data_IF_339575867293
#
_entry.id   IF_339575867293
#
_cell.length_a   1.000
_cell.length_b   1.000
_cell.length_c   1.000
_cell.angle_alpha   90.00
_cell.angle_beta   90.00
_cell.angle_gamma   90.00
#
_symmetry.space_group_name_H-M   'P 1'
#
loop_
_entity.id
_entity.type
_entity.pdbx_description
1 polymer ?
#
# COMPACT_ATOMS: atom_id res chain seq x y z
N UNK A 1 -2.54 18.35 -24.92
CA UNK A 1 -2.40 17.21 -24.55
C UNK A 1 -3.29 16.28 -25.64
N UNK A 2 -2.61 15.11 -26.38
CA UNK A 2 -3.24 14.71 -27.52
C UNK A 2 -4.12 13.47 -26.95
N UNK A 3 -4.85 13.42 -27.92
CA UNK A 3 -6.15 12.30 -27.87
C UNK A 3 -5.21 10.85 -27.63
N UNK A 4 -4.14 10.80 -28.52
CA UNK A 4 -3.00 9.22 -28.09
C UNK A 4 -2.40 9.58 -26.67
N UNK A 5 -1.67 10.61 -26.27
CA UNK A 5 -1.90 10.83 -24.53
C UNK A 5 -2.65 10.08 -23.82
N UNK A 6 -3.88 10.96 -23.78
CA UNK A 6 -5.47 10.32 -22.81
C UNK A 6 -5.18 8.87 -22.99
N UNK A 7 -5.71 8.51 -24.31
CA UNK A 7 -5.64 6.64 -24.78
C UNK A 7 -4.43 6.06 -23.96
N UNK A 8 -3.33 6.19 -24.12
CA UNK A 8 -1.98 5.30 -23.74
C UNK A 8 -2.25 5.53 -21.36
N UNK A 9 -2.67 6.76 -21.15
CA UNK A 9 -2.63 6.84 -19.73
C UNK A 9 -4.28 5.73 -19.19
N UNK A 10 -5.44 5.93 -20.24
CA UNK A 10 -6.07 4.71 -19.98
C UNK A 10 -5.99 3.36 -19.70
N UNK A 11 -5.45 3.22 -20.82
CA UNK A 11 -5.13 1.78 -20.76
C UNK A 11 -4.08 1.39 -19.94
N UNK A 12 -3.07 2.29 -19.56
CA UNK A 12 -1.46 2.00 -18.56
C UNK A 12 -2.96 1.86 -17.18
N UNK A 13 -3.75 2.40 -17.38
CA UNK A 13 -4.62 2.67 -15.66
C UNK A 13 -5.51 1.12 -16.04
N UNK A 14 -5.65 1.08 -16.46
CA UNK A 14 -6.45 -0.36 -16.61
C UNK A 14 -5.50 -1.39 -16.93
N UNK A 15 -4.55 -1.35 -17.09
CA UNK A 15 -3.59 -3.01 -17.26
C UNK A 15 -2.74 -2.72 -16.35
N UNK A 16 -2.30 -1.75 -14.93
CA UNK A 16 -1.48 -1.53 -14.12
C UNK A 16 -2.55 -1.37 -12.64
N UNK A 17 -3.57 -1.32 -12.76
CA UNK A 17 -4.44 -0.58 -11.35
C UNK A 17 -4.60 -1.85 -10.73
N UNK A 18 -5.59 -3.01 -11.49
CA UNK A 18 -5.58 -4.59 -10.52
C UNK A 18 -4.61 -4.42 -10.18
N UNK A 19 -3.54 -5.18 -10.79
CA UNK A 19 -2.43 -5.69 -10.03
C UNK A 19 -1.98 -5.34 -8.92
N UNK A 20 -1.78 -3.65 -9.05
CA UNK A 20 -1.07 -2.94 -7.84
C UNK A 20 -2.35 -3.06 -6.73
N UNK A 21 -3.38 -2.99 -6.80
CA UNK A 21 -4.45 -3.01 -5.84
C UNK A 21 -4.45 -4.39 -4.95
N UNK A 22 -4.37 -5.12 -5.71
CA UNK A 22 -4.02 -6.61 -5.80
C UNK A 22 -2.89 -6.73 -4.67
N UNK A 23 -1.77 -6.55 -4.90
CA UNK A 23 -0.46 -6.23 -4.05
C UNK A 23 -0.05 -5.93 -3.02
N UNK A 24 -1.62 -4.47 -2.76
CA UNK A 24 -1.56 -3.57 -1.63
C UNK A 24 -2.20 -4.73 -0.62
N UNK A 25 -3.15 -4.92 -1.35
CA UNK A 25 -4.16 -6.35 -0.35
C UNK A 25 -3.37 -7.22 0.35
N UNK A 26 -2.25 -7.88 -0.49
CA UNK A 26 -1.27 -8.99 0.01
C UNK A 26 -0.61 -8.67 0.89
N UNK A 27 -0.41 -7.80 1.05
CA UNK A 27 1.05 -6.77 1.61
C UNK A 27 0.35 -6.62 2.78
N UNK A 28 -0.72 -6.20 2.87
CA UNK A 28 -1.58 -5.71 4.46
C UNK A 28 -1.99 -7.34 5.57
N UNK A 29 -2.46 -8.13 4.39
CA UNK A 29 -2.32 -9.75 4.80
C UNK A 29 -1.22 -10.01 5.62
N UNK A 30 -0.15 -9.63 5.00
CA UNK A 30 1.07 -10.65 5.10
C UNK A 30 1.18 -9.32 6.46
N UNK A 31 1.55 -8.46 6.57
CA UNK A 31 1.81 -7.80 7.97
C UNK A 31 0.62 -8.13 9.00
N UNK A 32 -0.83 -8.13 9.10
CA UNK A 32 -1.36 -8.68 9.79
C UNK A 32 -1.07 -10.19 10.56
N UNK A 33 -0.30 -11.06 9.41
CA UNK A 33 -0.54 -12.16 9.62
C UNK A 33 0.88 -12.31 10.94
N UNK A 34 1.82 -11.69 10.02
CA UNK A 34 3.18 -11.45 10.92
C UNK A 34 2.80 -10.93 12.52
N UNK A 35 1.71 -9.70 12.62
CA UNK A 35 1.53 -9.65 13.83
C UNK A 35 1.11 -10.54 14.72
N UNK A 36 -0.08 -10.90 14.21
CA UNK A 36 -0.54 -12.06 14.72
C UNK A 36 0.57 -13.38 15.49
N UNK A 37 1.43 -13.17 14.87
CA UNK A 37 2.65 -13.93 15.10
C UNK A 37 3.78 -13.50 15.91
N UNK A 38 3.74 -12.18 16.22
CA UNK A 38 4.35 -11.47 17.18
C UNK A 38 5.38 -11.02 16.52
N UNK A 39 5.54 -11.34 15.58
CA UNK A 39 7.06 -10.95 14.51
C UNK A 39 6.90 -9.27 14.46
N UNK A 40 6.26 -8.57 14.04
CA UNK A 40 5.79 -7.81 14.26
C UNK A 40 4.83 -6.70 14.77
N UNK A 41 5.36 -5.30 15.20
CA UNK A 41 4.15 -4.75 15.59
C UNK A 41 3.17 -3.74 14.63
N UNK A 42 2.20 -3.87 14.29
CA UNK A 42 1.59 -3.18 13.02
C UNK A 42 1.17 -2.16 13.00
N UNK A 43 1.39 -1.04 14.44
CA UNK A 43 1.33 0.19 15.04
C UNK A 43 2.76 0.47 14.68
N UNK A 44 3.52 -0.18 15.16
CA UNK A 44 4.83 0.82 15.20
C UNK A 44 5.25 1.08 13.92
N UNK A 45 4.88 -0.15 12.95
CA UNK A 45 4.99 0.18 11.56
C UNK A 45 4.73 1.22 10.88
N UNK A 46 3.22 1.18 10.90
CA UNK A 46 2.03 2.07 10.68
C UNK A 46 2.84 3.54 10.92
N UNK A 47 2.78 4.05 12.33
CA UNK A 47 4.10 5.14 12.74
C UNK A 47 5.43 5.10 12.24
N UNK A 48 6.31 4.58 12.13
CA UNK A 48 7.51 4.30 10.87
C UNK A 48 7.22 5.10 9.46
N UNK A 49 5.65 4.17 9.40
CA UNK A 49 5.77 5.14 7.60
C UNK A 49 5.40 6.25 7.68
N UNK A 50 4.72 6.85 8.71
CA UNK A 50 4.13 8.31 8.81
C UNK A 50 5.65 9.12 9.18
N UNK A 51 6.16 8.68 9.96
CA UNK A 51 7.76 9.57 10.15
C UNK A 51 8.35 9.53 9.00
N UNK A 52 8.59 8.33 7.92
CA UNK A 52 9.32 8.32 6.99
C UNK A 52 8.54 9.25 5.98
N UNK A 53 7.30 9.13 6.33
CA UNK A 53 6.57 10.09 5.04
C UNK A 53 6.94 12.03 4.99
N UNK A 54 7.23 12.16 6.68
CA UNK A 54 7.47 13.64 7.05
C UNK A 54 8.87 13.81 6.59
N UNK A 55 9.74 13.09 6.64
CA UNK A 55 11.19 13.53 6.31
C UNK A 55 11.60 13.03 5.05
N UNK A 56 10.48 13.32 4.15
CA UNK A 56 10.85 12.84 2.11
C UNK A 56 11.91 14.07 2.21
N UNK A 57 13.15 13.57 1.27
CA UNK A 57 13.76 14.79 1.00
C UNK A 57 13.58 15.53 -0.21
N UNK A 58 13.11 16.59 -0.07
CA UNK A 58 12.51 18.11 -0.84
C UNK A 58 13.59 17.49 -2.45
N UNK A 59 14.59 17.03 -2.85
CA UNK A 59 15.38 16.80 -3.68
C UNK A 59 14.66 15.48 -4.63
N UNK A 60 13.71 14.80 -3.93
CA UNK A 60 13.23 13.54 -4.49
C UNK A 60 12.02 14.09 -5.08
N UNK A 61 11.94 13.52 -6.29
CA UNK A 61 11.09 13.35 -7.61
C UNK A 61 9.54 13.31 -7.25
N UNK A 62 9.06 14.26 -6.64
CA UNK A 62 7.51 13.36 -6.56
C UNK A 62 7.62 12.75 -5.20
N UNK A 63 8.07 13.43 -3.86
CA UNK A 63 8.12 13.51 -2.58
C UNK A 63 7.09 13.81 -2.00
N UNK A 64 5.94 14.60 -2.65
CA UNK A 64 4.81 14.66 -1.87
C UNK A 64 3.83 13.38 -2.31
N UNK A 65 4.16 13.02 -3.55
CA UNK A 65 3.02 11.69 -4.26
C UNK A 65 3.59 10.75 -2.95
N UNK A 66 4.95 10.46 -2.60
CA UNK A 66 5.57 9.58 -1.79
C UNK A 66 5.22 9.53 -0.51
N UNK A 67 5.12 10.82 0.12
CA UNK A 67 4.37 11.34 1.32
C UNK A 67 2.96 10.57 1.38
N UNK A 68 2.31 10.92 0.73
CA UNK A 68 0.90 10.67 0.83
C UNK A 68 0.94 8.97 0.76
N UNK A 69 1.49 8.99 -0.28
CA UNK A 69 1.35 7.03 -0.62
C UNK A 69 1.89 6.30 0.62
N UNK A 70 2.28 6.49 1.48
CA UNK A 70 2.84 6.05 2.74
C UNK A 70 2.25 6.41 3.84
N UNK A 71 1.21 7.59 4.19
CA UNK A 71 0.23 8.06 4.78
C UNK A 71 -0.46 6.86 4.56
N UNK A 72 -0.85 6.65 3.35
CA UNK A 72 -2.11 5.58 3.16
C UNK A 72 -1.98 4.14 3.41
N UNK A 73 -0.63 3.91 2.87
CA UNK A 73 -0.36 2.70 3.19
C UNK A 73 -0.17 2.44 4.87
N UNK A 74 -0.08 3.55 5.79
CA UNK A 74 0.11 3.04 7.39
C UNK A 74 -1.27 3.23 8.17
N UNK A 75 -2.30 3.90 6.92
CA UNK A 75 -3.96 4.03 7.67
C UNK A 75 -4.38 2.13 7.13
N UNK A 76 -4.00 1.47 6.01
CA UNK A 76 -4.22 0.04 5.37
C UNK A 76 -3.68 -0.89 6.55
N UNK A 77 -2.55 -0.53 6.67
CA UNK A 77 -1.89 -1.92 7.86
C UNK A 77 -2.85 -1.57 9.01
N UNK A 78 -3.04 -0.56 9.85
CA UNK A 78 -3.99 -0.37 10.87
C UNK A 78 -4.67 -0.71 10.86
N UNK A 79 -6.03 -0.58 9.44
CA UNK A 79 -7.37 -1.09 9.12
C UNK A 79 -6.93 -2.68 8.66
N UNK A 80 -5.97 -3.22 8.64
CA UNK A 80 -5.68 -4.59 8.24
C UNK A 80 -6.61 -5.22 9.58
N UNK A 81 -7.72 -6.12 9.23
CA UNK A 81 -7.84 -7.12 10.27
C UNK A 81 -7.72 -8.30 9.57
N UNK A 82 -7.76 -9.76 10.21
CA UNK A 82 -7.25 -10.81 10.33
C UNK A 82 -8.48 -11.25 9.14
N UNK A 83 -8.08 -11.35 7.99
CA UNK A 83 -8.96 -12.51 6.80
C UNK A 83 -8.68 -13.40 7.56
N UNK A 84 -9.69 -14.31 8.01
CA UNK A 84 -9.70 -15.90 8.69
C UNK A 84 -9.34 -16.15 7.33
N UNK A 85 -8.27 -17.56 7.69
CA UNK A 85 -7.68 -18.09 5.94
C UNK A 85 -8.83 -18.53 5.50
N UNK A 86 -9.05 -18.83 4.41
CA UNK A 86 -10.32 -19.00 4.14
C UNK A 86 -10.16 -20.83 3.87
N UNK A 87 -11.54 -21.25 4.81
CA UNK A 87 -11.18 -22.73 5.77
C UNK A 87 -11.52 -23.31 4.55
N UNK A 88 -10.12 -24.27 4.40
CA UNK A 88 -10.02 -25.52 3.61
C UNK A 88 -11.54 -26.14 3.57
N UNK A 89 -12.16 -25.87 2.27
CA UNK A 89 -13.41 -27.09 2.27
C UNK A 89 -12.59 -28.51 2.18
N UNK A 90 -12.97 -29.34 3.13
CA UNK A 90 -13.26 -30.39 3.20
C UNK A 90 -13.57 -31.42 2.55
#
# INVERSE_FOLDING_TARGET
MTTETQNLIEQLGETVGAPIAAMGIALTHLIQHMHNAGIVNKEALATSLEATAKVQPPELMNAEAIARNLYKLAQQIRAAESVDAPTRIQ
#
